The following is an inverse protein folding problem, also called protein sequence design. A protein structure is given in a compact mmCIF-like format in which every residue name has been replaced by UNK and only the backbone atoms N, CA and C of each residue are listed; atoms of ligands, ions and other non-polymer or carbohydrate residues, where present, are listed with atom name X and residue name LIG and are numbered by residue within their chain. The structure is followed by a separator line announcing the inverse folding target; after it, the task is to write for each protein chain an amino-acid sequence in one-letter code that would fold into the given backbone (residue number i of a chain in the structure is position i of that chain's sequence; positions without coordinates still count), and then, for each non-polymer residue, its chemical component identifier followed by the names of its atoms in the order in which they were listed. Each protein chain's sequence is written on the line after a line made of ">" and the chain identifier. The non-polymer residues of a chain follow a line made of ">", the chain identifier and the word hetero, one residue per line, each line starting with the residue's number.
data_IF_986855103054
#
_entry.id   IF_986855103054
#
_cell.length_a   1.000
_cell.length_b   1.000
_cell.length_c   1.000
_cell.angle_alpha   90.00
_cell.angle_beta   90.00
_cell.angle_gamma   90.00
#
_symmetry.space_group_name_H-M   'P 1'
#
loop_
_entity.id
_entity.type
_entity.pdbx_description
1 polymer ?
#
# COMPACT_ATOMS: atom_id res chain seq x y z
N UNK A 1 -1.38 -22.93 -2.10
CA UNK A 1 -2.11 -21.88 -2.41
C UNK A 1 -1.54 -20.31 -1.50
N UNK A 2 -0.55 -19.85 -1.45
CA UNK A 2 -0.47 -19.12 -0.49
C UNK A 2 -1.06 -17.77 -1.17
N UNK A 3 -1.64 -17.33 0.46
CA UNK A 3 -2.21 -16.11 0.75
C UNK A 3 -1.51 -14.58 1.03
N UNK A 4 -1.79 -13.56 0.85
CA UNK A 4 -1.28 -12.34 1.17
C UNK A 4 -0.97 -11.97 3.07
N UNK A 5 -1.26 -13.10 3.66
CA UNK A 5 -1.16 -13.10 5.12
C UNK A 5 0.25 -14.30 5.19
N UNK A 6 0.51 -15.02 4.60
CA UNK A 6 1.73 -16.13 4.41
C UNK A 6 3.04 -15.56 3.76
N UNK A 7 3.48 -13.92 3.95
CA UNK A 7 4.28 -13.81 3.32
C UNK A 7 4.87 -12.58 3.99
N UNK A 8 6.17 -12.25 4.00
CA UNK A 8 6.45 -10.99 4.72
C UNK A 8 6.12 -9.63 3.92
N UNK A 9 5.34 -8.93 4.55
CA UNK A 9 5.22 -7.36 4.01
C UNK A 9 6.10 -6.58 3.06
N UNK A 10 7.35 -6.65 3.67
CA UNK A 10 8.06 -5.47 3.12
C UNK A 10 8.87 -6.62 1.50
N UNK A 11 8.87 -7.37 1.10
CA UNK A 11 9.27 -8.44 -0.33
C UNK A 11 8.00 -8.14 -0.94
N UNK A 12 6.57 -8.31 -0.34
CA UNK A 12 5.21 -8.16 -1.47
C UNK A 12 5.29 -6.75 -1.43
N UNK A 13 5.33 -5.95 -0.93
CA UNK A 13 5.16 -4.66 -0.65
C UNK A 13 6.44 -4.29 -2.33
N UNK A 14 7.32 -4.52 -2.31
CA UNK A 14 8.76 -4.02 -2.84
C UNK A 14 8.63 -4.92 -4.32
N UNK A 15 8.10 -6.16 -4.62
CA UNK A 15 7.70 -6.80 -5.86
C UNK A 15 6.46 -6.32 -6.35
N UNK A 16 5.61 -5.79 -5.33
CA UNK A 16 4.18 -5.26 -6.52
C UNK A 16 4.52 -3.70 -6.46
N UNK A 17 5.20 -3.22 -6.08
CA UNK A 17 5.45 -2.00 -6.69
C UNK A 17 6.51 -1.87 -7.83
N UNK A 18 7.34 -2.72 -8.05
CA UNK A 18 7.62 -3.54 -9.46
C UNK A 18 6.75 -2.95 -10.29
N UNK A 19 5.57 -4.08 -10.04
CA UNK A 19 4.74 -4.60 -11.04
C UNK A 19 4.12 -3.65 -11.59
N UNK A 20 3.20 -2.31 -10.59
CA UNK A 20 2.77 -1.77 -10.99
C UNK A 20 3.34 -0.57 -11.53
N UNK A 21 4.77 -0.36 -11.13
CA UNK A 21 5.65 0.32 -12.40
C UNK A 21 4.98 0.18 -13.92
N UNK A 22 4.87 -1.05 -14.29
CA UNK A 22 4.78 -1.22 -15.89
C UNK A 22 3.08 -0.83 -15.78
N UNK A 23 1.95 -0.92 -14.91
CA UNK A 23 0.60 -0.51 -15.10
C UNK A 23 0.64 1.12 -15.75
N UNK A 24 0.44 1.63 -16.59
CA UNK A 24 0.39 2.78 -17.34
C UNK A 24 -0.51 3.68 -16.89
N UNK A 25 -1.52 2.66 -16.12
CA UNK A 25 -2.99 3.77 -15.34
C UNK A 25 -2.40 4.61 -14.11
N UNK A 26 -1.53 3.89 -13.65
CA UNK A 26 -0.85 4.42 -12.23
C UNK A 26 0.61 5.30 -12.22
N UNK A 27 0.23 6.73 -12.35
CA UNK A 27 1.32 7.35 -12.69
C UNK A 27 1.19 8.51 -11.25
N UNK A 28 2.49 8.83 -11.20
CA UNK A 28 2.88 9.90 -10.12
C UNK A 28 2.29 11.14 -10.32
N UNK A 29 1.41 12.00 -9.59
CA UNK A 29 0.80 13.37 -10.06
C UNK A 29 1.96 13.99 -9.86
N UNK A 30 2.17 15.25 -10.80
CA UNK A 30 3.74 16.21 -11.21
C UNK A 30 3.95 16.84 -9.58
N UNK A 31 2.89 17.11 -8.72
CA UNK A 31 2.90 17.44 -7.70
C UNK A 31 3.75 16.67 -6.50
N UNK A 32 3.77 15.17 -6.67
CA UNK A 32 4.07 13.78 -6.04
C UNK A 32 5.86 14.43 -5.45
N UNK A 33 6.74 14.83 -6.40
CA UNK A 33 7.86 15.16 -6.41
C UNK A 33 8.17 16.15 -5.48
N UNK A 34 7.09 17.16 -5.06
CA UNK A 34 7.19 18.26 -4.05
C UNK A 34 6.85 17.85 -2.63
N UNK A 35 6.10 17.52 -2.40
CA UNK A 35 5.53 17.36 -1.45
C UNK A 35 5.54 16.20 -0.38
N UNK A 36 5.56 16.43 0.90
CA UNK A 36 5.47 15.50 2.15
C UNK A 36 4.22 14.48 1.91
N UNK A 37 4.63 13.51 2.76
CA UNK A 37 3.35 12.86 2.53
C UNK A 37 2.11 12.83 3.48
N UNK A 38 2.37 13.90 4.84
CA UNK A 38 1.75 15.03 5.50
C UNK A 38 2.21 15.72 6.47
N UNK A 39 1.03 16.04 7.68
CA UNK A 39 1.25 17.16 7.92
C UNK A 39 2.54 16.23 9.73
N UNK A 40 2.50 14.94 9.77
CA UNK A 40 3.86 14.27 10.60
C UNK A 40 5.13 14.15 9.97
N UNK A 41 5.01 14.50 8.53
CA UNK A 41 6.43 14.32 8.08
C UNK A 41 7.14 15.71 8.00
N UNK A 42 8.26 15.39 8.49
CA UNK A 42 9.14 16.36 8.28
C UNK A 42 9.91 16.78 7.12
N UNK A 43 10.70 15.62 5.99
CA UNK A 43 11.25 15.48 5.33
C UNK A 43 10.09 15.12 4.19
N UNK A 44 10.53 15.58 2.52
CA UNK A 44 10.41 14.67 1.33
C UNK A 44 10.58 12.91 1.33
N UNK A 45 9.71 12.22 0.86
CA UNK A 45 10.23 11.10 0.79
C UNK A 45 11.55 10.86 -0.45
N UNK A 46 12.43 10.39 0.11
CA UNK A 46 13.76 10.26 -0.63
C UNK A 46 13.62 9.37 -1.61
N UNK A 47 13.03 8.27 -1.74
CA UNK A 47 12.55 7.55 -2.72
C UNK A 47 11.72 8.16 -4.01
N UNK A 48 12.36 8.39 -5.40
CA UNK A 48 11.56 8.79 -6.41
C UNK A 48 10.58 7.76 -6.94
N UNK A 49 10.57 6.56 -6.71
CA UNK A 49 9.09 5.82 -6.81
C UNK A 49 8.03 5.18 -5.48
N UNK A 50 8.58 5.88 -4.71
CA UNK A 50 7.45 5.97 -3.27
C UNK A 50 6.01 5.97 -3.57
N UNK A 51 5.59 6.60 -4.72
CA UNK A 51 4.01 6.69 -5.20
C UNK A 51 3.72 4.95 -5.37
N UNK A 52 4.46 4.09 -6.16
CA UNK A 52 4.44 3.03 -6.25
C UNK A 52 3.96 1.72 -5.33
N UNK A 53 5.16 2.33 -4.05
CA UNK A 53 4.69 1.63 -3.01
C UNK A 53 3.89 1.90 -2.23
N UNK A 54 3.61 3.34 -1.97
CA UNK A 54 2.23 3.76 -1.23
C UNK A 54 0.46 3.05 -2.61
N UNK A 55 1.16 3.10 -3.50
CA UNK A 55 -0.11 2.08 -4.45
C UNK A 55 0.02 0.67 -3.61
N UNK A 56 1.33 0.10 -3.21
CA UNK A 56 1.30 -1.37 -3.03
C UNK A 56 1.27 -1.51 -1.68
N UNK A 57 1.73 -1.00 -0.85
CA UNK A 57 1.05 -1.01 0.67
C UNK A 57 -0.26 -0.50 0.50
N UNK A 58 -1.38 0.03 0.24
CA UNK A 58 -2.39 0.43 -0.09
C UNK A 58 -3.32 -0.46 -0.37
N UNK A 59 -2.65 -1.23 -1.56
CA UNK A 59 -4.08 -2.35 -1.51
C UNK A 59 -3.25 -3.89 -0.65
N UNK A 60 -2.33 -3.66 0.14
CA UNK A 60 -2.11 -4.83 1.06
C UNK A 60 -3.38 -4.62 1.92
N UNK A 61 -3.14 -3.42 2.54
CA UNK A 61 -3.86 -2.62 3.56
C UNK A 61 -5.67 -2.71 3.45
N UNK A 62 -5.97 -2.79 1.85
CA UNK A 62 -7.58 -3.25 2.00
C UNK A 62 -7.63 -4.45 1.47
N UNK A 63 -7.02 -5.14 1.05
CA UNK A 63 -6.96 -6.69 0.66
C UNK A 63 -6.77 -6.94 2.53
N UNK A 64 -6.45 -6.72 3.55
CA UNK A 64 -6.53 -7.77 5.05
C UNK A 64 -7.51 -7.17 5.78
N UNK A 65 -7.59 -5.66 5.99
CA UNK A 65 -8.77 -5.07 6.59
C UNK A 65 -10.67 -5.06 6.08
N UNK A 66 -10.66 -5.28 4.72
CA UNK A 66 -11.83 -5.13 4.20
C UNK A 66 -11.81 -3.77 3.54
N UNK A 67 -13.05 -3.23 3.53
CA UNK A 67 -14.18 -2.29 3.26
C UNK A 67 -13.30 -0.75 4.17
N UNK A 68 -12.23 -0.12 3.35
CA UNK A 68 -11.43 0.63 4.17
C UNK A 68 -12.23 2.31 3.11
N UNK A 69 -12.05 3.47 4.16
CA UNK A 69 -12.77 4.85 3.68
C UNK A 69 -10.98 5.12 3.91
N UNK A 70 -10.83 6.46 3.04
CA UNK A 70 -9.96 7.57 3.49
C UNK A 70 -9.60 8.51 4.93
N UNK A 71 -10.10 8.19 5.48
CA UNK A 71 -9.80 8.99 7.08
C UNK A 71 -9.36 7.38 7.50
N UNK A 72 -9.84 6.14 7.78
CA UNK A 72 -9.46 5.18 8.67
C UNK A 72 -7.28 4.98 7.82
N UNK A 73 -8.08 5.73 6.23
CA UNK A 73 -6.39 4.86 5.52
C UNK A 73 -5.27 6.76 6.44
N UNK A 74 -5.53 7.77 6.27
CA UNK A 74 -5.32 8.69 6.90
C UNK A 74 -4.60 8.68 8.47
N UNK A 75 -5.45 7.88 9.04
CA UNK A 75 -4.85 7.57 10.34
C UNK A 75 -3.98 6.30 10.60
N UNK A 76 -4.15 5.46 9.78
CA UNK A 76 -3.30 3.95 9.77
C UNK A 76 -1.72 4.59 9.02
N UNK A 77 -1.93 5.66 8.49
CA UNK A 77 -0.87 6.06 7.43
C UNK A 77 0.06 7.69 8.20
N UNK A 78 -0.42 7.93 9.38
CA UNK A 78 -0.28 8.78 10.39
C UNK A 78 1.03 8.31 10.99
N UNK A 79 1.65 9.46 11.63
CA UNK A 79 2.55 9.72 12.83
C UNK A 79 2.45 10.37 13.62
N UNK A 80 3.20 10.41 14.60
CA UNK A 80 3.74 10.63 15.65
C UNK A 80 4.59 12.12 15.06
N UNK A 81 4.34 13.34 15.50
CA UNK A 81 4.60 14.35 15.65
C UNK A 81 4.78 15.96 16.64
N UNK A 82 6.12 15.92 17.00
CA UNK A 82 6.13 17.05 17.81
C UNK A 82 6.22 18.16 17.20
N UNK A 83 5.66 19.21 18.39
CA UNK A 83 5.35 20.98 17.84
C UNK A 83 6.17 21.68 18.89
N UNK A 84 7.42 22.36 18.36
CA UNK A 84 7.91 22.84 19.47
C UNK A 84 8.33 21.94 20.53
N UNK A 85 8.44 22.87 22.05
CA UNK A 85 9.17 22.01 22.78
C UNK A 85 7.79 21.39 23.32
N UNK A 86 6.53 21.00 22.96
CA UNK A 86 5.08 20.47 23.90
C UNK A 86 5.75 18.73 23.09
N UNK A 87 5.04 17.87 23.85
CA UNK A 87 4.74 16.41 23.83
C UNK A 87 4.41 16.45 22.59
N UNK A 88 4.74 15.13 21.94
CA UNK A 88 4.30 14.45 20.48
C UNK A 88 3.08 14.00 20.67
N UNK A 89 2.01 13.91 20.18
CA UNK A 89 0.98 13.79 19.69
C UNK A 89 1.04 12.96 18.20
N UNK A 90 0.16 12.06 18.16
CA UNK A 90 -0.27 11.90 16.53
C UNK A 90 -1.26 12.54 15.38
N UNK A 91 -0.86 12.46 14.29
CA UNK A 91 -1.51 13.72 13.38
C UNK A 91 -1.39 12.39 11.77
N UNK A 92 -2.70 12.76 11.57
CA UNK A 92 -3.14 11.80 10.23
C UNK A 92 -2.15 12.31 9.24
N UNK A 93 -2.14 11.37 7.99
CA UNK A 93 -1.44 11.90 6.76
C UNK A 93 -2.57 12.55 5.80
N UNK A 94 -1.47 13.25 5.14
CA UNK A 94 -2.18 13.86 3.72
C UNK A 94 -3.45 13.01 3.08
N UNK A 95 -4.26 13.73 2.72
CA UNK A 95 -5.91 13.30 2.33
C UNK A 95 -5.27 13.01 0.90
N UNK A 96 -4.97 14.04 0.30
CA UNK A 96 -4.88 14.15 -1.37
C UNK A 96 -3.90 12.82 -1.94
N UNK A 97 -2.88 12.51 -1.49
CA UNK A 97 -2.21 11.30 -1.38
C UNK A 97 -2.99 10.03 -1.89
N UNK A 98 -3.91 9.76 -0.39
CA UNK A 98 -4.03 8.68 -0.71
C UNK A 98 -5.69 8.39 -1.66
N UNK A 99 -6.28 9.88 -1.09
CA UNK A 99 -7.57 9.92 -1.75
C UNK A 99 -6.75 9.58 -4.05
N UNK A 100 -6.00 9.87 -3.77
CA UNK A 100 -5.28 9.89 -5.67
C UNK A 100 -5.23 8.82 -6.05
N UNK A 101 -4.14 8.08 -5.08
CA UNK A 101 -3.89 6.89 -5.48
C UNK A 101 -4.96 5.82 -5.61
N UNK A 102 -5.49 5.98 -4.81
CA UNK A 102 -7.25 5.29 -4.87
C UNK A 102 -8.07 5.27 -5.87
N UNK A 103 -7.65 6.26 -5.97
CA UNK A 103 -8.72 6.68 -8.10
C UNK A 103 -8.32 6.00 -8.84
N UNK A 104 -6.38 6.00 -9.00
CA UNK A 104 -5.63 5.51 -9.75
C UNK A 104 -6.00 3.65 -9.80
N UNK A 105 -5.90 3.52 -8.83
CA UNK A 105 -6.34 1.61 -8.34
C UNK A 105 -7.21 1.13 -8.93
N UNK A 106 -8.53 2.16 -8.73
CA UNK A 106 -10.00 2.02 -8.78
C UNK A 106 -10.07 1.84 -10.74
N UNK A 107 -9.30 2.70 -11.10
CA UNK A 107 -8.96 3.32 -12.62
C UNK A 107 -8.76 1.86 -13.53
N UNK A 108 -7.61 1.17 -12.86
CA UNK A 108 -6.70 0.14 -12.88
C UNK A 108 -7.81 -1.25 -12.76
N UNK A 109 -8.72 -1.36 -12.14
CA UNK A 109 -9.30 -2.85 -11.76
C UNK A 109 -9.66 -3.11 -10.32
N UNK A 110 -8.48 -2.88 -10.02
CA UNK A 110 -8.06 -3.42 -8.57
C UNK A 110 -8.85 -3.36 -7.43
N UNK A 111 -9.70 -1.90 -7.24
CA UNK A 111 -9.95 -1.96 -6.22
C UNK A 111 -11.93 -1.51 -6.82
N UNK A 112 -12.69 -1.73 -5.77
CA UNK A 112 -14.28 -1.60 -6.67
C UNK A 112 -14.46 -0.73 -5.03
N UNK A 113 -15.50 0.58 -5.36
CA UNK A 113 -16.40 1.19 -4.48
C UNK A 113 -17.28 0.51 -3.75
N UNK A 114 -17.55 0.72 -2.79
CA UNK A 114 -18.88 -0.23 -1.94
C UNK A 114 -19.21 1.05 -1.22
N UNK A 115 -20.36 1.35 -2.01
CA UNK A 115 -21.51 2.49 -1.78
C UNK A 115 -21.65 2.31 -0.04
N UNK A 116 -21.32 4.07 0.61
CA UNK A 116 -21.26 3.98 2.09
C UNK A 116 -20.29 3.57 2.75
N UNK A 117 -19.78 2.17 3.00
CA UNK A 117 -18.85 1.49 3.29
C UNK A 117 -17.12 1.83 2.96
N UNK A 118 -17.08 2.16 1.90
CA UNK A 118 -15.39 2.60 0.69
C UNK A 118 -15.16 1.86 0.26
N UNK A 119 -13.84 1.24 0.14
CA UNK A 119 -13.50 0.76 -0.72
C UNK A 119 -12.98 -0.87 -0.32
N UNK A 120 -13.39 -1.80 -1.37
CA UNK A 120 -12.92 -3.18 -1.37
C UNK A 120 -11.77 -3.53 -2.29
N UNK A 121 -10.95 -4.70 -2.50
CA UNK A 121 -10.14 -5.15 -3.45
C UNK A 121 -11.30 -5.61 -4.25
N UNK A 122 -10.69 -5.85 -5.52
CA UNK A 122 -11.41 -6.49 -6.62
C UNK A 122 -10.72 -8.32 -6.67
N UNK A 123 -11.54 -8.58 -7.50
CA UNK A 123 -11.72 -10.16 -7.66
C UNK A 123 -9.81 -10.22 -8.50
N UNK A 124 -10.09 -9.40 -9.56
CA UNK A 124 -8.49 -8.86 -10.31
C UNK A 124 -7.31 -9.05 -9.39
N UNK A 125 -7.47 -8.04 -8.48
CA UNK A 125 -6.87 -7.56 -7.59
C UNK A 125 -6.04 -8.59 -6.61
N UNK A 126 -7.55 -9.09 -6.42
CA UNK A 126 -6.89 -10.46 -5.09
C UNK A 126 -6.18 -11.76 -5.56
N UNK A 127 -6.53 -11.82 -7.41
CA UNK A 127 -5.87 -12.90 -7.56
C UNK A 127 -4.37 -12.52 -8.09
N UNK A 128 -3.90 -10.97 -8.96
CA UNK A 128 -2.58 -10.39 -8.84
C UNK A 128 -2.14 -10.48 -7.54
N UNK A 129 -2.66 -10.44 -6.21
CA UNK A 129 -2.08 -10.53 -5.01
C UNK A 129 -1.27 -11.90 -4.11
N UNK A 130 -2.59 -12.81 -4.68
CA UNK A 130 -2.39 -14.28 -4.56
C UNK A 130 -1.35 -14.60 -5.31
N UNK A 131 -1.05 -14.28 -6.87
CA UNK A 131 -0.22 -15.14 -7.73
C UNK A 131 1.20 -14.53 -7.21
N UNK A 132 1.17 -13.83 -6.96
CA UNK A 132 2.64 -12.91 -6.32
C UNK A 132 3.07 -13.12 -4.80
N UNK A 133 2.04 -12.99 -4.17
CA UNK A 133 2.39 -13.92 -2.50
C UNK A 133 3.11 -15.33 -3.01
N UNK A 134 2.19 -16.16 -3.99
CA UNK A 134 2.59 -17.60 -4.26
C UNK A 134 4.25 -17.42 -4.71
N UNK A 135 4.51 -17.00 -5.68
CA UNK A 135 5.97 -16.80 -6.30
C UNK A 135 6.84 -16.42 -4.68
N UNK A 136 6.60 -15.39 -4.24
CA UNK A 136 7.69 -14.97 -3.16
C UNK A 136 8.02 -16.44 -1.91
N UNK A 137 6.38 -16.78 -1.74
CA UNK A 137 6.78 -18.30 -0.98
C UNK A 137 7.31 -18.86 -1.70
N UNK A 138 7.38 -19.29 -2.49
CA UNK A 138 7.99 -20.23 -3.41
C UNK A 138 9.64 -19.76 -3.40
N UNK A 139 10.32 -19.09 -3.78
CA UNK A 139 11.65 -18.32 -2.92
C UNK A 139 11.79 -18.29 -1.61
N UNK A 140 11.18 -18.18 -1.03
CA UNK A 140 11.41 -18.47 0.69
C UNK A 140 11.50 -19.76 0.89
N UNK A 141 10.42 -20.51 0.40
CA UNK A 141 10.69 -21.97 0.14
C UNK A 141 12.56 -22.84 0.57
N UNK A 142 13.12 -21.80 -1.30
CA UNK A 142 13.88 -22.24 -2.04
C UNK A 142 15.35 -21.72 -0.48
N UNK A 143 15.44 -20.31 -0.09
CA UNK A 143 16.29 -19.76 0.97
C UNK A 143 16.08 -21.01 2.31
N UNK A 144 14.83 -21.01 2.57
CA UNK A 144 14.78 -21.66 3.85
C UNK A 144 13.62 -22.70 3.98
N UNK A 145 14.53 -24.16 4.02
CA UNK A 145 13.55 -25.27 3.70
C UNK A 145 12.57 -25.84 5.17
N UNK A 146 12.89 -25.21 5.71
CA UNK A 146 11.93 -25.54 7.19
C UNK A 146 10.30 -24.70 6.78
N UNK A 147 10.19 -23.82 6.04
CA UNK A 147 9.06 -23.29 5.55
C UNK A 147 8.15 -24.66 5.02
N UNK A 148 8.55 -25.49 4.06
CA UNK A 148 7.93 -25.95 3.33
C UNK A 148 7.14 -26.70 4.16
N UNK A 149 7.03 -27.14 5.36
CA UNK A 149 5.63 -27.60 6.19
C UNK A 149 4.38 -26.70 6.34
N UNK A 150 4.52 -25.51 5.82
CA UNK A 150 3.48 -24.40 5.49
C UNK A 150 3.52 -24.09 4.21
N UNK A 151 3.67 -24.89 3.34
CA UNK A 151 3.39 -24.75 1.92
C UNK A 151 2.20 -25.72 1.50
#
# INVERSE_FOLDING_TARGET
>A
MAKVYDVPADELIAKLAEQLKDDKKIVPPAWSAFVKTGSHATRIPQNKDWWYERCASLLRKIYLHGPLGVADLKVAYGGRKKVGYNLAHHRDAGGAIIRKALQQLEASGYIVKVQGKGRLISSEGMKKMDRLATEIHRELIKAAPQLQRYA
#
